data_IF_420375580593
#
_entry.id   IF_420375580593
#
_cell.length_a   1.000
_cell.length_b   1.000
_cell.length_c   1.000
_cell.angle_alpha   90.00
_cell.angle_beta   90.00
_cell.angle_gamma   90.00
#
_symmetry.space_group_name_H-M   'P 1'
#
loop_
_entity.id
_entity.type
_entity.pdbx_description
1 polymer ?
#
# COMPACT_ATOMS: atom_id res chain seq x y z
N UNK A 1 -3.81 4.44 15.37
CA UNK A 1 -2.84 4.21 14.72
C UNK A 1 -2.41 5.07 13.48
N UNK A 2 -1.22 4.58 13.26
CA UNK A 2 -0.96 5.23 11.75
C UNK A 2 -1.14 4.25 10.71
N UNK A 3 -2.47 4.79 9.56
CA UNK A 3 -2.21 3.38 8.44
C UNK A 3 -1.17 3.59 7.18
N UNK A 4 -0.84 1.73 7.30
CA UNK A 4 0.69 1.47 6.42
C UNK A 4 -0.06 0.95 5.27
N UNK A 5 0.89 1.42 4.10
CA UNK A 5 0.65 0.25 2.92
C UNK A 5 1.82 0.37 2.14
N UNK A 6 1.66 -0.73 1.86
CA UNK A 6 2.72 -1.36 0.77
C UNK A 6 2.80 -1.05 -0.76
N UNK A 7 3.81 -0.72 -0.96
CA UNK A 7 4.24 -0.50 -2.22
C UNK A 7 4.96 -1.82 -2.98
N UNK A 8 3.58 -2.60 -3.86
CA UNK A 8 4.30 -4.03 -4.41
C UNK A 8 5.32 -3.57 -5.71
N UNK A 9 5.13 -2.68 -5.96
CA UNK A 9 6.25 -2.36 -7.58
C UNK A 9 7.41 -2.53 -7.26
N UNK A 10 8.19 -2.61 -5.86
CA UNK A 10 9.70 -2.96 -5.69
C UNK A 10 10.01 -4.07 -6.04
N UNK A 11 11.45 -4.68 -5.85
CA UNK A 11 11.95 -5.59 -6.61
C UNK A 11 11.57 -6.72 -5.70
N UNK A 12 10.91 -6.48 -4.54
CA UNK A 12 10.43 -7.68 -3.59
C UNK A 12 9.27 -7.59 -2.96
N UNK A 13 8.23 -7.38 -4.20
CA UNK A 13 6.97 -6.98 -3.99
C UNK A 13 6.02 -7.64 -3.03
N UNK A 14 6.60 -9.60 -3.60
CA UNK A 14 5.80 -10.68 -2.97
C UNK A 14 6.03 -10.83 -1.66
N UNK A 15 7.52 -10.24 -1.20
CA UNK A 15 8.19 -11.07 -0.01
C UNK A 15 7.30 -10.18 1.14
N UNK A 16 6.76 -9.34 1.05
CA UNK A 16 6.92 -7.91 1.93
C UNK A 16 4.93 -7.91 2.10
N UNK A 17 3.96 -8.82 1.29
CA UNK A 17 3.05 -9.32 1.82
C UNK A 17 2.46 -10.11 3.48
N UNK A 18 3.67 -10.52 3.78
CA UNK A 18 3.97 -11.36 4.84
C UNK A 18 3.73 -10.36 6.29
N UNK A 19 3.91 -9.02 6.23
CA UNK A 19 3.13 -8.26 7.01
C UNK A 19 2.51 -7.58 7.16
N UNK A 20 1.04 -8.30 6.29
CA UNK A 20 -0.54 -7.82 6.83
C UNK A 20 -0.79 -6.32 7.05
N UNK A 21 -0.11 -5.70 4.96
CA UNK A 21 -0.32 -4.32 5.67
C UNK A 21 -2.22 -3.72 5.53
N UNK A 22 -2.48 -2.54 5.48
CA UNK A 22 -3.94 -2.05 5.55
C UNK A 22 -4.07 -1.96 3.89
N UNK A 23 -3.06 -1.55 3.47
CA UNK A 23 -3.64 -1.82 1.78
C UNK A 23 -2.21 -2.14 0.91
N UNK A 24 -2.26 -2.55 -0.38
CA UNK A 24 -1.41 -2.53 -1.27
C UNK A 24 -1.56 -1.37 -2.68
N UNK A 25 -0.20 -1.18 -2.49
CA UNK A 25 -0.24 -0.09 -3.57
C UNK A 25 0.63 -0.57 -5.16
N UNK A 26 -0.06 -0.95 -6.62
CA UNK A 26 0.42 -1.56 -7.15
C UNK A 26 1.06 -0.60 -8.38
N UNK A 27 0.10 0.47 -8.33
CA UNK A 27 1.30 1.67 -8.76
C UNK A 27 0.89 2.88 -8.53
N UNK A 28 1.65 3.64 -8.64
CA UNK A 28 1.58 5.50 -7.81
C UNK A 28 0.35 6.07 -8.28
N UNK A 29 0.19 6.14 -9.70
CA UNK A 29 -1.84 6.70 -9.78
C UNK A 29 -2.45 6.69 -8.60
N UNK A 30 -2.44 5.35 -8.41
CA UNK A 30 -3.36 4.92 -7.55
C UNK A 30 -3.40 5.45 -5.97
N UNK A 31 -2.53 6.24 -5.51
CA UNK A 31 -1.97 6.70 -4.71
C UNK A 31 -2.93 7.82 -4.34
N UNK A 32 -3.47 8.43 -4.71
CA UNK A 32 -4.33 9.62 -4.64
C UNK A 32 -5.76 9.14 -3.83
N UNK A 33 -6.20 7.96 -4.71
CA UNK A 33 -7.54 7.27 -4.69
C UNK A 33 -7.32 6.39 -2.91
N UNK A 34 -6.40 5.80 -2.83
CA UNK A 34 -5.86 4.91 -1.89
C UNK A 34 -6.01 5.86 -0.49
N UNK A 35 -5.50 6.74 -0.61
CA UNK A 35 -4.88 7.89 0.79
C UNK A 35 -6.38 8.70 1.09
N UNK A 36 -7.06 8.87 0.02
CA UNK A 36 -9.13 9.45 0.23
C UNK A 36 -9.42 8.31 0.85
N UNK A 37 -9.30 7.00 0.36
CA UNK A 37 -10.31 5.73 1.09
C UNK A 37 -9.55 5.30 2.79
N UNK A 38 -8.41 5.34 2.64
CA UNK A 38 -7.45 5.15 4.23
C UNK A 38 -7.72 6.48 5.63
N UNK A 39 -8.15 7.46 4.90
CA UNK A 39 -7.68 9.24 5.84
C UNK A 39 -8.78 9.79 6.19
N UNK A 40 -10.14 9.87 5.12
CA UNK A 40 -10.94 10.88 4.90
C UNK A 40 -12.50 9.94 5.63
#
# INVERSE_FOLDING_TARGET
GVPSVLVTFGPSGHDIEALKPEALLHHYDQLFDLVERLIV
#
